data_IF_015537615603
#
_entry.id   IF_015537615603
#
_cell.length_a   1.000
_cell.length_b   1.000
_cell.length_c   1.000
_cell.angle_alpha   90.00
_cell.angle_beta   90.00
_cell.angle_gamma   90.00
#
_symmetry.space_group_name_H-M   'P 1'
#
loop_
_entity.id
_entity.type
_entity.pdbx_description
1 polymer ?
#
# COMPACT_ATOMS: atom_id res chain seq x y z
N UNK A 1 7.02 50.13 47.56
CA UNK A 1 6.71 49.97 48.99
C UNK A 1 5.68 49.15 48.67
N UNK A 2 5.26 47.79 49.19
CA UNK A 2 4.11 47.02 49.56
C UNK A 2 3.35 46.72 48.59
N UNK A 3 2.83 45.58 47.75
CA UNK A 3 2.25 44.31 47.90
C UNK A 3 0.87 44.08 47.75
N UNK A 4 0.47 43.33 47.62
CA UNK A 4 -1.17 42.91 47.18
C UNK A 4 -1.46 43.18 45.29
N UNK A 5 -1.69 42.10 44.53
CA UNK A 5 -2.95 40.73 44.76
C UNK A 5 -2.36 39.88 44.06
N UNK A 6 -1.74 38.67 44.41
CA UNK A 6 -1.51 37.87 43.89
C UNK A 6 -2.44 36.19 43.95
N UNK A 7 -3.86 36.75 44.26
CA UNK A 7 -4.77 35.59 44.49
C UNK A 7 -5.90 35.38 43.09
N UNK A 8 -5.25 35.87 42.07
CA UNK A 8 -6.01 34.79 40.69
C UNK A 8 -5.51 33.76 40.27
N UNK A 9 -4.20 33.39 40.16
CA UNK A 9 -3.26 31.98 39.85
C UNK A 9 -4.08 30.94 40.27
N UNK A 10 -4.65 31.07 41.83
CA UNK A 10 -4.83 29.51 42.22
C UNK A 10 -5.45 28.16 41.69
N UNK A 11 -6.89 28.85 41.51
CA UNK A 11 -8.26 28.15 41.04
C UNK A 11 -7.47 27.12 38.90
N UNK A 12 -6.41 27.98 38.28
CA UNK A 12 -5.95 27.89 37.17
C UNK A 12 -4.92 26.70 37.10
N UNK A 13 -4.23 27.07 38.26
CA UNK A 13 -3.02 25.70 38.68
C UNK A 13 -3.72 24.04 38.84
N UNK A 14 -4.81 24.80 39.77
CA UNK A 14 -5.19 23.60 40.03
C UNK A 14 -5.88 22.40 38.91
N UNK A 15 -6.29 22.91 38.41
CA UNK A 15 -7.25 22.48 37.01
C UNK A 15 -6.30 22.06 35.57
N UNK A 16 -5.04 22.70 35.49
CA UNK A 16 -3.77 21.92 34.82
C UNK A 16 -3.36 21.26 35.60
N UNK A 17 -2.78 20.97 36.92
CA UNK A 17 -2.51 20.19 37.11
C UNK A 17 -3.03 18.59 37.18
N UNK A 18 -4.22 18.84 37.28
CA UNK A 18 -5.00 17.57 37.09
C UNK A 18 -5.14 16.85 35.54
N UNK A 19 -5.13 17.71 34.47
CA UNK A 19 -5.19 17.88 32.98
C UNK A 19 -4.11 17.43 32.91
N UNK A 20 -2.07 17.73 33.98
CA UNK A 20 -1.57 17.03 33.18
C UNK A 20 -1.33 16.02 33.36
N UNK A 21 -1.32 15.65 34.98
CA UNK A 21 -1.61 13.79 35.36
C UNK A 21 -2.64 13.08 34.71
N UNK A 22 -3.97 13.77 34.01
CA UNK A 22 -4.29 13.00 33.43
C UNK A 22 -3.78 12.53 32.04
N UNK A 23 -2.53 13.50 31.48
CA UNK A 23 -1.88 13.01 30.58
C UNK A 23 -0.81 11.73 30.88
N UNK A 24 -0.25 11.93 31.86
CA UNK A 24 0.81 10.64 32.64
C UNK A 24 0.01 9.33 32.30
N UNK A 25 -1.36 9.40 33.13
CA UNK A 25 -2.19 8.32 33.10
C UNK A 25 -2.78 7.61 31.88
N UNK A 26 -2.60 8.14 30.35
CA UNK A 26 -2.66 8.42 29.15
C UNK A 26 -0.93 7.16 28.82
N UNK A 27 -0.20 7.44 29.20
CA UNK A 27 1.35 6.76 29.36
C UNK A 27 2.03 7.56 28.11
N UNK A 28 1.76 8.81 27.84
CA UNK A 28 1.91 9.97 27.01
C UNK A 28 3.44 10.08 28.05
N UNK A 29 4.81 10.57 28.05
CA UNK A 29 5.76 10.87 28.33
C UNK A 29 5.76 12.71 27.94
N UNK A 30 5.42 13.52 29.06
CA UNK A 30 5.33 14.83 28.86
C UNK A 30 6.76 15.53 29.60
N UNK A 31 8.26 15.89 28.66
CA UNK A 31 9.35 16.24 29.11
C UNK A 31 9.21 18.19 29.10
N UNK A 32 8.04 18.48 29.19
CA UNK A 32 7.53 19.84 29.35
C UNK A 32 6.82 20.59 30.38
N UNK A 33 6.77 21.81 30.82
CA UNK A 33 6.04 22.37 31.80
C UNK A 33 4.64 23.02 31.01
N UNK A 34 3.67 22.61 32.30
CA UNK A 34 2.41 23.76 32.02
C UNK A 34 2.14 25.14 31.01
N UNK A 35 2.90 25.91 31.28
CA UNK A 35 3.59 27.14 30.82
C UNK A 35 3.48 27.25 29.22
N UNK A 36 3.96 26.31 28.60
CA UNK A 36 4.51 26.25 27.46
C UNK A 36 3.25 25.62 26.34
N UNK A 37 2.61 25.16 27.28
CA UNK A 37 1.01 24.78 26.20
C UNK A 37 0.10 26.03 26.42
N UNK A 38 0.62 27.09 27.28
CA UNK A 38 -0.81 28.39 27.15
C UNK A 38 -0.61 29.06 26.07
N UNK A 39 -0.02 28.40 24.92
CA UNK A 39 0.32 30.05 23.93
C UNK A 39 -0.50 29.03 22.77
N UNK A 40 -1.22 27.53 22.92
CA UNK A 40 -2.88 27.06 22.32
C UNK A 40 -2.26 26.93 20.83
N UNK A 41 -0.95 27.08 20.42
CA UNK A 41 -0.04 26.34 19.30
C UNK A 41 1.22 26.33 19.19
N UNK A 42 1.76 25.40 19.20
CA UNK A 42 3.33 25.07 18.79
C UNK A 42 3.47 23.57 19.19
N UNK A 43 4.77 22.68 18.65
CA UNK A 43 5.11 21.45 18.86
C UNK A 43 4.46 21.04 20.12
N UNK A 44 4.55 21.43 21.44
CA UNK A 44 4.48 20.50 22.16
C UNK A 44 2.96 20.82 22.95
N UNK A 45 2.03 21.43 21.72
CA UNK A 45 0.51 21.43 21.73
C UNK A 45 0.00 20.31 21.02
N UNK A 46 0.82 20.30 19.32
CA UNK A 46 1.10 19.30 18.84
C UNK A 46 1.31 18.12 19.11
N UNK A 47 2.49 17.41 19.64
CA UNK A 47 2.52 16.49 20.12
C UNK A 47 1.56 15.50 20.87
N UNK A 48 0.96 16.92 21.97
CA UNK A 48 0.03 16.43 22.32
C UNK A 48 -1.12 15.64 21.70
N UNK A 49 -1.89 16.54 21.18
CA UNK A 49 -2.73 16.32 19.69
C UNK A 49 -2.97 14.67 19.35
N UNK A 50 -1.31 14.30 18.82
CA UNK A 50 -0.73 13.48 18.32
C UNK A 50 -0.99 12.36 19.46
N UNK A 51 -0.34 12.23 20.15
CA UNK A 51 -0.66 11.30 21.18
C UNK A 51 -1.87 11.40 21.40
N UNK A 52 -2.36 12.07 21.77
CA UNK A 52 -4.18 12.03 22.03
C UNK A 52 -5.11 11.15 21.25
N UNK A 53 -4.74 11.66 19.50
CA UNK A 53 -5.13 10.99 18.79
C UNK A 53 -4.83 9.45 18.62
N UNK A 54 -3.96 9.14 18.72
CA UNK A 54 -3.33 7.56 18.73
C UNK A 54 -3.78 7.06 20.10
N UNK A 55 -3.72 7.21 21.15
CA UNK A 55 -4.72 6.81 21.94
C UNK A 55 -6.36 6.98 21.98
N UNK A 56 -6.76 7.61 21.51
CA UNK A 56 -8.22 7.35 20.91
C UNK A 56 -8.45 6.58 19.72
N UNK A 57 -7.39 6.12 19.15
CA UNK A 57 -7.38 5.07 17.78
C UNK A 57 -7.63 3.83 18.68
N UNK A 58 -6.78 3.68 19.24
CA UNK A 58 -6.44 1.99 20.28
C UNK A 58 -7.67 2.33 20.67
N UNK A 59 -8.12 3.41 21.72
CA UNK A 59 -9.71 2.57 22.27
C UNK A 59 -10.65 2.56 21.59
N UNK A 60 -10.74 3.00 20.46
CA UNK A 60 -11.46 3.15 19.36
C UNK A 60 -11.80 1.27 18.54
N UNK A 61 -10.02 0.60 19.38
CA UNK A 61 -9.97 -1.12 17.97
C UNK A 61 -9.69 -0.26 16.29
N UNK A 62 -8.83 1.19 16.10
CA UNK A 62 -9.25 1.47 14.76
C UNK A 62 -7.69 0.41 14.36
N UNK A 63 -7.96 -0.31 12.74
CA UNK A 63 -7.12 -0.95 12.57
C UNK A 63 -6.97 -0.60 11.34
N UNK A 64 -5.87 0.03 10.77
CA UNK A 64 -5.34 0.36 9.41
C UNK A 64 -5.90 -0.89 8.68
N UNK A 65 -6.05 -0.59 7.29
CA UNK A 65 -6.92 -1.21 6.55
C UNK A 65 -5.63 -1.24 5.51
N UNK A 66 -4.87 -2.54 5.31
CA UNK A 66 -4.23 -2.26 4.43
C UNK A 66 -4.55 -2.50 3.14
N UNK A 67 -4.01 -1.61 2.74
CA UNK A 67 -4.17 -1.43 1.41
C UNK A 67 -4.05 -2.24 0.64
N UNK A 68 -4.62 -2.80 -0.33
CA UNK A 68 -4.91 -3.78 -1.07
C UNK A 68 -4.19 -3.60 -2.63
N UNK A 69 -2.96 -3.85 -2.91
CA UNK A 69 -2.21 -3.14 -3.84
C UNK A 69 -3.06 -4.36 -5.00
N UNK A 70 -3.36 -3.48 -6.29
CA UNK A 70 -4.10 -4.09 -7.55
C UNK A 70 -2.98 -5.10 -7.60
N UNK A 71 -3.62 -6.44 -7.72
CA UNK A 71 -2.70 -7.43 -8.00
C UNK A 71 -2.13 -7.73 -9.14
N UNK A 72 -0.67 -7.49 -9.35
CA UNK A 72 0.32 -7.51 -10.35
C UNK A 72 0.52 -8.93 -10.64
N UNK A 73 -0.53 -8.93 -11.93
CA UNK A 73 -0.48 -10.26 -12.72
C UNK A 73 1.30 -11.16 -12.45
N UNK A 74 1.74 -12.20 -11.61
CA UNK A 74 2.89 -12.84 -11.35
C UNK A 74 3.70 -12.66 -13.00
N UNK A 75 4.23 -11.76 -13.43
CA UNK A 75 5.22 -12.48 -14.21
C UNK A 75 6.53 -13.11 -13.65
N UNK A 76 6.47 -14.19 -14.15
CA UNK A 76 7.38 -15.50 -13.49
C UNK A 76 8.82 -14.49 -13.56
N UNK A 77 9.42 -14.60 -12.46
CA UNK A 77 10.35 -14.16 -12.13
C UNK A 77 11.45 -15.56 -11.34
N UNK A 78 12.18 -16.74 -11.97
CA UNK A 78 12.58 -17.01 -11.59
C UNK A 78 13.98 -16.57 -10.84
N UNK A 79 14.31 -16.62 -9.72
CA UNK A 79 15.65 -16.62 -9.53
C UNK A 79 16.18 -15.46 -9.08
N UNK A 80 16.50 -15.42 -7.88
CA UNK A 80 17.74 -15.50 -6.94
C UNK A 80 17.25 -15.02 -5.61
N UNK A 81 17.22 -16.32 -4.70
CA UNK A 81 17.13 -16.31 -3.08
C UNK A 81 18.72 -15.31 -2.31
N UNK A 82 18.41 -14.39 -1.91
CA UNK A 82 18.81 -14.33 -0.69
C UNK A 82 18.30 -14.18 0.57
N UNK A 83 18.63 -15.32 1.57
CA UNK A 83 18.08 -14.94 2.66
C UNK A 83 18.46 -13.68 3.35
N UNK A 84 18.26 -13.03 4.36
CA UNK A 84 18.70 -12.58 5.45
C UNK A 84 17.32 -12.27 6.59
N UNK A 85 17.70 -13.78 7.06
CA UNK A 85 17.06 -14.25 8.71
C UNK A 85 17.45 -12.60 9.92
N UNK A 86 16.76 -11.83 10.50
CA UNK A 86 17.34 -11.17 11.40
C UNK A 86 16.33 -11.29 12.69
N UNK A 87 16.94 -12.10 13.45
CA UNK A 87 15.51 -12.57 14.77
C UNK A 87 15.74 -12.14 16.08
N UNK A 88 14.54 -11.67 16.53
CA UNK A 88 14.47 -11.55 18.24
C UNK A 88 14.93 -9.92 18.55
N UNK A 89 14.06 -9.57 19.28
CA UNK A 89 14.45 -9.56 21.06
C UNK A 89 12.77 -9.17 21.55
N UNK A 90 12.31 -10.22 22.22
CA UNK A 90 11.42 -9.96 23.43
C UNK A 90 12.03 -9.88 24.38
N UNK A 91 11.22 -8.69 25.20
CA UNK A 91 11.47 -7.52 26.33
C UNK A 91 10.27 -8.17 27.45
N UNK A 92 10.11 -8.99 28.18
CA UNK A 92 8.88 -9.21 29.06
C UNK A 92 9.58 -8.23 29.98
N UNK A 93 8.72 -7.40 31.12
CA UNK A 93 8.97 -7.25 32.28
C UNK A 93 7.54 -7.26 33.26
N UNK A 94 7.84 -8.07 34.39
CA UNK A 94 7.10 -8.41 35.20
C UNK A 94 6.48 -6.92 36.52
N UNK A 95 5.58 -7.24 37.24
CA UNK A 95 5.03 -5.95 37.93
C UNK A 95 5.19 -5.79 39.15
N UNK A 96 6.02 -4.81 39.49
CA UNK A 96 6.06 -4.22 40.89
C UNK A 96 4.90 -3.60 41.49
N UNK A 97 4.81 -4.74 42.59
CA UNK A 97 3.50 -4.14 43.45
C UNK A 97 4.49 -3.53 44.79
N UNK A 98 3.51 -2.43 44.99
CA UNK A 98 4.01 -1.45 46.43
C UNK A 98 2.36 -0.95 46.92
N UNK A 99 2.38 -1.42 47.94
CA UNK A 99 1.79 -0.44 49.13
C UNK A 99 2.14 0.70 49.17
N UNK A 100 1.03 1.90 50.30
CA UNK A 100 0.25 1.31 50.67
C UNK A 100 0.30 3.25 51.61
N UNK A 101 -1.18 3.73 51.98
CA UNK A 101 -1.01 4.32 52.71
C UNK A 101 -1.07 6.42 52.65
N UNK A 102 -1.97 6.45 53.42
CA UNK A 102 -2.44 8.13 54.21
C UNK A 102 -3.37 9.14 53.52
N UNK A 103 -4.51 8.66 54.26
CA UNK A 103 -5.46 9.84 54.96
C UNK A 103 -5.12 11.31 54.29
N UNK A 104 -6.32 11.92 54.17
CA UNK A 104 -6.25 13.33 55.04
C UNK A 104 -7.79 13.92 54.12
N UNK A 105 -8.66 14.00 55.34
CA UNK A 105 -10.09 14.18 54.76
C UNK A 105 -10.35 15.70 55.77
N UNK A 106 -10.39 16.51 55.41
CA UNK A 106 -10.79 17.58 56.27
C UNK A 106 -11.66 18.44 55.68
N UNK A 107 -12.85 18.28 56.02
CA UNK A 107 -14.18 19.04 55.42
C UNK A 107 -14.80 19.96 57.13
N UNK A 108 -14.62 21.31 56.65
CA UNK A 108 -14.88 22.58 57.52
C UNK A 108 -16.12 22.80 57.23
N UNK A 109 -16.95 22.06 58.43
CA UNK A 109 -18.63 22.68 58.83
C UNK A 109 -18.62 24.22 58.94
N UNK A 110 -19.93 25.24 58.72
CA UNK A 110 -19.78 26.53 59.42
C UNK A 110 -21.35 26.29 59.68
N UNK A 111 -21.38 26.60 61.08
CA UNK A 111 -22.69 26.54 61.85
C UNK A 111 -22.88 27.80 61.78
N UNK A 112 -24.37 27.80 61.59
CA UNK A 112 -25.28 28.67 61.29
C UNK A 112 -26.93 29.78 62.19
N UNK A 113 -26.12 29.10 63.55
CA UNK A 113 -26.85 29.23 64.60
C UNK A 113 -26.79 30.71 65.48
N UNK A 114 -26.46 31.75 65.12
CA UNK A 114 -26.10 32.61 66.03
C UNK A 114 -26.62 33.92 65.60
N UNK A 115 -28.22 33.95 65.44
CA UNK A 115 -29.24 35.32 65.07
C UNK A 115 -29.89 35.23 65.96
N UNK A 116 -30.72 35.05 67.19
CA UNK A 116 -31.77 34.69 67.88
C UNK A 116 -32.34 36.51 67.71
N UNK A 117 -33.66 36.02 66.77
CA UNK A 117 -34.47 37.28 67.17
C UNK A 117 -36.39 36.78 67.16
N UNK A 118 -36.08 36.52 68.57
CA UNK A 118 -37.52 36.24 69.01
C UNK A 118 -38.88 36.57 68.57
N UNK A 119 -39.78 36.69 68.20
CA UNK A 119 -41.04 37.28 67.46
C UNK A 119 -41.66 37.62 69.33
N UNK A 120 -42.09 38.95 69.27
CA UNK A 120 -43.40 39.18 70.46
C UNK A 120 -44.27 40.10 69.78
N UNK A 121 -44.86 40.24 68.73
CA UNK A 121 -45.64 41.22 68.21
C UNK A 121 -46.75 41.49 70.04
N UNK A 122 -46.96 43.12 70.03
CA UNK A 122 -47.67 43.65 70.41
C UNK A 122 -47.71 45.00 70.21
N UNK A 123 -48.81 45.46 68.77
CA UNK A 123 -49.18 46.46 68.64
C UNK A 123 -48.67 47.84 68.77
N UNK A 124 -47.54 48.30 68.07
CA UNK A 124 -46.56 49.61 68.11
C UNK A 124 -47.49 50.92 67.66
N UNK A 125 -48.69 50.88 67.23
CA UNK A 125 -49.24 51.66 65.99
C UNK A 125 -49.53 52.65 67.07
N UNK A 126 -50.55 52.45 68.18
CA UNK A 126 -51.38 53.86 69.09
C UNK A 126 -50.91 54.44 69.59
N UNK A 127 -49.61 54.17 69.70
CA UNK A 127 -49.12 54.91 71.27
C UNK A 127 -48.03 56.12 70.59
N UNK A 128 -47.65 56.21 69.09
CA UNK A 128 -47.25 57.19 68.57
C UNK A 128 -47.94 58.22 67.92
N UNK A 129 -49.04 58.18 68.14
CA UNK A 129 -50.07 59.33 68.05
C UNK A 129 -50.25 60.85 68.67
N UNK A 130 -49.93 60.52 70.03
CA UNK A 130 -49.91 61.42 71.32
C UNK A 130 -48.43 62.20 71.60
N UNK A 131 -48.25 63.42 70.53
CA UNK A 131 -47.08 64.02 71.15
C UNK A 131 -46.94 65.03 72.08
N UNK A 132 -46.49 64.18 73.21
CA UNK A 132 -45.97 65.22 74.42
C UNK A 132 -44.33 65.27 74.45
N UNK A 133 -43.77 65.75 73.51
CA UNK A 133 -42.51 66.12 73.08
C UNK A 133 -42.35 67.19 73.42
N UNK A 134 -41.14 68.21 74.02
CA UNK A 134 -41.64 69.27 74.67
C UNK A 134 -40.10 69.93 73.04
N UNK A 135 -40.16 71.20 72.90
CA UNK A 135 -39.35 72.15 71.87
C UNK A 135 -38.20 71.03 72.25
N UNK A 136 -37.84 71.99 73.63
CA UNK A 136 -36.00 71.64 73.48
C UNK A 136 -35.60 70.34 73.65
N UNK A 137 -36.23 69.14 73.77
CA UNK A 137 -36.14 68.23 74.15
C UNK A 137 -35.62 67.42 72.68
N UNK A 138 -36.77 67.99 72.00
CA UNK A 138 -36.72 67.40 70.15
C UNK A 138 -35.49 68.21 70.02
N UNK A 139 -35.08 69.08 69.81
CA UNK A 139 -33.92 70.38 69.34
C UNK A 139 -32.77 69.43 69.50
N UNK A 140 -32.49 69.11 70.84
CA UNK A 140 -31.46 68.35 71.48
C UNK A 140 -31.70 67.00 71.08
N UNK A 141 -32.78 66.49 70.25
CA UNK A 141 -32.22 64.82 69.76
C UNK A 141 -31.79 65.14 68.28
N UNK A 142 -32.67 65.96 68.06
CA UNK A 142 -32.23 66.57 66.27
C UNK A 142 -31.34 66.99 66.12
N UNK A 143 -30.09 67.60 67.57
CA UNK A 143 -29.00 67.89 67.61
C UNK A 143 -28.08 67.06 67.95
N UNK A 144 -28.59 65.69 68.71
CA UNK A 144 -27.83 64.69 68.69
C UNK A 144 -27.60 63.41 66.95
N UNK A 145 -28.45 63.63 66.60
CA UNK A 145 -29.05 62.60 65.66
C UNK A 145 -28.29 63.49 64.05
N UNK A 146 -28.09 64.09 63.98
CA UNK A 146 -28.01 65.39 62.59
C UNK A 146 -26.21 64.89 62.44
N UNK A 147 -25.17 64.77 63.01
CA UNK A 147 -23.88 64.12 62.62
C UNK A 147 -24.35 62.48 62.62
N UNK A 148 -25.19 62.00 62.68
CA UNK A 148 -25.80 60.66 62.78
C UNK A 148 -26.22 60.39 61.55
N UNK A 149 -27.05 61.17 60.98
CA UNK A 149 -27.42 61.64 59.34
C UNK A 149 -26.51 62.14 58.46
N UNK A 150 -25.46 62.84 58.91
CA UNK A 150 -24.34 63.16 57.90
C UNK A 150 -24.11 62.41 57.36
N UNK A 151 -24.75 61.32 56.21
CA UNK A 151 -24.13 60.39 54.93
C UNK A 151 -23.02 60.91 54.51
N UNK A 152 -21.86 60.47 55.48
CA UNK A 152 -20.38 60.86 54.38
C UNK A 152 -20.23 60.10 53.31
N UNK A 153 -20.61 59.88 51.82
CA UNK A 153 -21.04 59.01 50.68
C UNK A 153 -19.04 59.12 50.97
N UNK A 154 -18.30 58.08 51.58
CA UNK A 154 -17.12 57.37 51.44
C UNK A 154 -17.07 56.86 50.02
N UNK A 155 -16.59 57.32 49.00
CA UNK A 155 -16.04 56.36 47.47
C UNK A 155 -15.57 54.50 48.10
N UNK A 156 -16.51 53.96 48.99
CA UNK A 156 -16.15 52.71 49.06
C UNK A 156 -15.48 51.89 47.78
N UNK A 157 -14.56 50.98 48.01
CA UNK A 157 -14.31 50.11 46.78
C UNK A 157 -15.56 49.46 46.68
N UNK A 158 -16.52 49.06 46.94
CA UNK A 158 -18.00 48.10 47.28
C UNK A 158 -19.09 49.27 46.51
N UNK A 159 -18.57 50.16 45.95
CA UNK A 159 -19.28 50.95 45.13
C UNK A 159 -19.67 50.09 43.87
N UNK A 160 -21.27 49.02 44.01
CA UNK A 160 -21.66 48.54 42.49
C UNK A 160 -21.51 49.63 41.12
N UNK A 161 -21.50 50.69 41.47
CA UNK A 161 -21.83 51.61 40.35
C UNK A 161 -20.08 51.80 39.71
N UNK A 162 -19.66 51.80 40.32
CA UNK A 162 -18.00 51.35 39.80
C UNK A 162 -18.12 50.47 38.87
N UNK A 163 -17.87 49.23 39.87
CA UNK A 163 -18.06 47.66 39.11
C UNK A 163 -18.75 47.65 37.82
N UNK A 164 -20.41 48.57 37.77
CA UNK A 164 -21.09 48.68 36.65
C UNK A 164 -20.12 49.55 35.59
N UNK A 165 -20.14 50.32 35.67
CA UNK A 165 -18.72 51.63 34.93
C UNK A 165 -17.69 50.74 34.41
N UNK A 166 -16.97 50.49 35.00
CA UNK A 166 -15.83 49.46 34.77
C UNK A 166 -16.18 48.04 33.82
N UNK A 167 -17.95 47.82 33.85
CA UNK A 167 -18.26 46.67 32.88
C UNK A 167 -18.25 46.50 31.79
N UNK A 168 -19.09 47.87 32.04
CA UNK A 168 -19.44 48.67 30.33
C UNK A 168 -18.51 49.16 29.70
N UNK A 169 -17.29 49.63 30.34
CA UNK A 169 -16.25 50.00 29.96
C UNK A 169 -15.49 48.85 28.97
N UNK A 170 -15.27 47.83 29.82
CA UNK A 170 -14.70 46.73 29.17
C UNK A 170 -15.45 45.82 28.34
N UNK A 171 -17.28 46.41 28.41
CA UNK A 171 -17.71 45.63 27.19
C UNK A 171 -17.46 46.66 26.06
N UNK A 172 -17.69 47.57 26.16
CA UNK A 172 -17.26 48.59 24.75
C UNK A 172 -15.66 48.45 24.23
N UNK A 173 -15.14 47.74 24.67
CA UNK A 173 -13.50 47.45 24.94
C UNK A 173 -13.50 46.52 23.57
N UNK A 174 -14.06 45.13 24.91
CA UNK A 174 -14.52 44.19 23.62
C UNK A 174 -15.18 44.06 22.17
N UNK A 175 -16.53 44.87 22.62
CA UNK A 175 -17.49 45.33 20.92
C UNK A 175 -16.32 46.00 19.92
N UNK A 176 -15.09 46.73 20.44
CA UNK A 176 -14.10 47.35 20.01
C UNK A 176 -13.05 46.21 19.27
N UNK A 177 -12.47 45.20 19.77
CA UNK A 177 -11.95 44.89 19.09
C UNK A 177 -12.27 43.66 18.57
N UNK A 178 -13.43 43.26 19.04
CA UNK A 178 -14.66 42.03 18.13
C UNK A 178 -14.76 43.08 16.91
N UNK A 179 -15.27 44.08 16.72
CA UNK A 179 -15.29 44.66 15.73
C UNK A 179 -14.23 45.04 14.90
N UNK A 180 -13.49 45.09 15.09
CA UNK A 180 -11.78 45.41 14.70
C UNK A 180 -11.28 44.09 13.97
N UNK A 181 -11.50 42.65 14.93
CA UNK A 181 -11.49 41.53 14.45
C UNK A 181 -12.33 40.30 13.19
N UNK A 182 -13.34 40.85 13.50
CA UNK A 182 -14.19 40.45 12.13
C UNK A 182 -14.50 40.56 11.09
N UNK A 183 -13.78 41.50 10.87
CA UNK A 183 -13.30 42.21 8.75
C UNK A 183 -11.87 41.31 9.15
N UNK A 184 -10.98 41.37 9.77
CA UNK A 184 -10.11 40.19 9.20
C UNK A 184 -10.01 38.65 8.93
N UNK A 185 -11.17 38.42 10.03
CA UNK A 185 -11.73 36.81 9.68
C UNK A 185 -12.72 36.82 8.48
N UNK A 186 -13.36 37.76 8.26
CA UNK A 186 -14.32 37.06 7.17
C UNK A 186 -13.32 37.81 5.51
N UNK A 187 -12.39 38.52 6.00
CA UNK A 187 -10.83 39.03 4.33
C UNK A 187 -10.33 37.10 4.93
N UNK A 188 -10.06 36.94 5.63
CA UNK A 188 -9.21 35.60 5.48
C UNK A 188 -10.17 34.61 5.25
N UNK A 189 -11.85 34.38 5.62
CA UNK A 189 -11.84 33.27 5.07
C UNK A 189 -12.31 33.39 3.62
N UNK A 190 -12.90 34.51 3.23
CA UNK A 190 -12.71 34.71 1.64
C UNK A 190 -11.60 34.62 0.86
N UNK A 191 -10.50 34.48 1.37
CA UNK A 191 -9.20 34.33 0.77
C UNK A 191 -8.99 32.85 0.61
N UNK A 192 -9.21 31.93 1.92
CA UNK A 192 -9.31 30.94 2.05
C UNK A 192 -10.14 30.32 0.85
N UNK A 193 -11.49 31.03 0.72
CA UNK A 193 -12.50 30.63 -0.07
C UNK A 193 -11.84 30.70 -1.40
N UNK A 194 -11.47 32.14 -2.19
CA UNK A 194 -10.33 31.61 -3.27
C UNK A 194 -9.66 31.00 -3.57
N UNK A 195 -8.88 30.56 -2.64
CA UNK A 195 -7.50 29.76 -2.65
C UNK A 195 -8.15 28.02 -3.13
N UNK A 196 -9.05 27.89 -1.68
CA UNK A 196 -9.27 26.50 -2.43
C UNK A 196 -9.98 26.25 -3.63
N UNK A 197 -10.84 27.55 -4.06
CA UNK A 197 -11.88 27.58 -5.91
C UNK A 197 -10.50 27.23 -6.83
N UNK A 198 -9.32 28.28 -6.46
CA UNK A 198 -8.32 27.88 -7.26
C UNK A 198 -7.17 26.21 -7.36
N UNK A 199 -7.47 25.97 -5.72
CA UNK A 199 -7.17 24.56 -5.86
C UNK A 199 -7.67 23.89 -6.72
N UNK A 200 -9.17 23.45 -6.25
CA UNK A 200 -9.98 23.18 -6.78
C UNK A 200 -10.09 22.92 -8.21
N UNK A 201 -9.94 24.39 -9.42
CA UNK A 201 -10.14 24.10 -10.37
C UNK A 201 -8.81 23.73 -11.10
N UNK A 202 -7.63 23.61 -10.67
CA UNK A 202 -6.18 23.04 -10.93
C UNK A 202 -6.25 21.80 -10.97
N UNK A 203 -6.83 20.92 -9.55
CA UNK A 203 -6.90 19.98 -9.46
C UNK A 203 -7.74 19.35 -10.75
N UNK A 204 -9.08 20.12 -11.06
CA UNK A 204 -10.09 19.36 -12.26
C UNK A 204 -9.11 19.27 -13.49
N UNK A 205 -8.20 20.34 -13.82
CA UNK A 205 -7.52 20.74 -15.00
C UNK A 205 -6.22 19.70 -14.82
N UNK A 206 -5.75 19.47 -13.66
CA UNK A 206 -4.76 18.40 -13.68
C UNK A 206 -5.50 16.57 -13.81
N UNK A 207 -6.60 15.90 -13.29
CA UNK A 207 -7.33 15.21 -13.30
C UNK A 207 -7.54 14.89 -14.87
N UNK A 208 -7.60 15.82 -15.33
CA UNK A 208 -8.49 15.89 -17.46
C UNK A 208 -7.18 15.49 -18.00
N UNK A 209 -5.83 16.35 -17.20
CA UNK A 209 -4.76 15.77 -18.04
C UNK A 209 -4.43 14.72 -18.09
N UNK A 210 -4.07 14.11 -17.15
CA UNK A 210 -3.93 13.10 -16.46
C UNK A 210 -4.69 11.87 -16.85
N UNK A 211 -5.87 11.98 -17.23
CA UNK A 211 -6.75 10.93 -17.22
C UNK A 211 -6.63 10.77 -18.93
N UNK A 212 -6.60 11.62 -19.43
CA UNK A 212 -5.87 11.93 -20.91
C UNK A 212 -5.09 10.89 -21.40
N UNK A 213 -3.68 11.61 -20.21
CA UNK A 213 -2.55 10.30 -20.62
C UNK A 213 -2.20 8.98 -20.53
N UNK A 214 -2.87 9.01 -19.02
CA UNK A 214 -3.45 7.50 -18.83
C UNK A 214 -4.63 6.75 -19.65
N UNK A 215 -5.14 7.28 -20.37
CA UNK A 215 -5.99 6.84 -21.67
C UNK A 215 -4.84 6.02 -22.56
N UNK A 216 -4.35 7.19 -23.10
CA UNK A 216 -3.31 6.93 -24.26
C UNK A 216 -2.35 6.07 -23.70
N UNK A 217 -1.64 6.08 -22.47
CA UNK A 217 -0.19 5.00 -21.85
C UNK A 217 -1.27 3.83 -22.20
N UNK A 218 -2.78 3.49 -21.97
CA UNK A 218 -3.01 2.27 -21.75
C UNK A 218 -3.60 1.61 -22.96
N UNK A 219 -3.93 2.32 -23.88
CA UNK A 219 -3.82 2.53 -25.19
C UNK A 219 -1.90 1.86 -26.26
N UNK A 220 -1.17 2.58 -25.33
CA UNK A 220 -0.06 2.04 -26.09
C UNK A 220 0.51 1.10 -25.64
N UNK A 221 0.29 0.37 -23.88
CA UNK A 221 0.54 -0.66 -23.34
C UNK A 221 -0.44 -2.18 -24.11
N UNK A 222 -1.46 -1.94 -24.46
CA UNK A 222 -2.54 -3.08 -25.06
C UNK A 222 -2.37 -3.24 -26.37
N UNK A 223 -1.63 -1.88 -27.28
CA UNK A 223 -1.12 -2.12 -28.52
C UNK A 223 -0.03 -2.80 -28.81
N UNK A 224 0.97 -2.51 -27.56
CA UNK A 224 2.44 -3.09 -27.57
C UNK A 224 2.10 -4.56 -27.18
N UNK A 225 1.20 -4.88 -26.40
CA UNK A 225 0.73 -6.42 -26.07
C UNK A 225 0.15 -6.95 -26.88
N UNK A 226 -0.37 -6.44 -27.71
CA UNK A 226 -0.69 -7.04 -29.29
C UNK A 226 0.15 -7.16 -30.24
N UNK A 227 1.19 -6.43 -30.23
CA UNK A 227 2.18 -6.43 -31.28
C UNK A 227 3.07 -7.50 -30.94
N UNK A 228 3.22 -7.54 -29.22
CA UNK A 228 4.30 -8.58 -28.99
C UNK A 228 3.59 -9.84 -29.30
N UNK A 229 2.22 -10.12 -28.85
CA UNK A 229 1.48 -11.41 -29.35
C UNK A 229 1.38 -12.17 -30.96
N UNK A 230 1.25 -10.81 -31.68
CA UNK A 230 1.41 -11.22 -33.23
C UNK A 230 3.22 -11.67 -33.19
N UNK A 231 3.83 -11.18 -32.81
CA UNK A 231 5.23 -11.22 -32.85
C UNK A 231 5.74 -12.87 -32.61
N UNK A 232 5.54 -12.96 -31.35
CA UNK A 232 5.63 -14.27 -31.02
C UNK A 232 4.74 -15.09 -31.78
N UNK A 233 3.77 -15.08 -32.46
CA UNK A 233 2.95 -16.12 -33.04
C UNK A 233 3.63 -16.21 -34.61
N UNK A 234 4.05 -15.22 -35.10
CA UNK A 234 4.85 -15.30 -36.43
C UNK A 234 6.13 -16.01 -36.34
N UNK A 235 6.94 -15.84 -35.14
CA UNK A 235 8.48 -16.12 -34.71
C UNK A 235 8.05 -17.67 -34.25
N UNK A 236 7.26 -18.18 -33.65
CA UNK A 236 6.76 -19.48 -33.64
C UNK A 236 6.94 -20.02 -35.10
N UNK A 237 6.10 -19.58 -35.72
CA UNK A 237 5.50 -19.83 -37.59
C UNK A 237 6.70 -19.40 -38.18
N UNK A 238 7.86 -18.98 -38.28
CA UNK A 238 8.88 -18.91 -38.51
C UNK A 238 9.92 -20.55 -38.26
N UNK A 239 10.28 -20.46 -37.07
CA UNK A 239 11.10 -21.56 -36.45
C UNK A 239 10.15 -23.22 -36.96
N UNK A 240 8.98 -22.99 -37.13
CA UNK A 240 8.03 -24.08 -37.31
C UNK A 240 8.54 -24.63 -38.93
N UNK A 241 8.52 -23.53 -40.28
CA UNK A 241 8.61 -23.46 -41.44
C UNK A 241 10.27 -23.79 -41.14
N UNK A 242 11.08 -23.40 -40.45
CA UNK A 242 12.35 -23.66 -41.09
C UNK A 242 13.04 -25.11 -40.68
N UNK A 243 11.85 -25.40 -39.35
CA UNK A 243 12.42 -27.04 -38.98
C UNK A 243 11.80 -27.92 -40.39
N UNK A 244 10.74 -27.32 -40.83
CA UNK A 244 10.10 -28.26 -42.01
C UNK A 244 10.63 -27.91 -43.50
N UNK A 245 11.83 -27.05 -43.36
CA UNK A 245 12.68 -27.06 -44.67
C UNK A 245 13.93 -27.73 -44.54
N UNK A 246 14.49 -27.28 -42.96
CA UNK A 246 15.56 -28.41 -42.81
C UNK A 246 15.30 -30.14 -43.08
N UNK A 247 13.97 -30.35 -41.99
CA UNK A 247 13.63 -31.74 -43.03
C UNK A 247 13.68 -32.04 -44.42
N UNK A 248 12.31 -31.43 -45.08
CA UNK A 248 13.04 -31.23 -46.57
C UNK A 248 14.04 -31.50 -47.21
N UNK A 249 14.61 -30.75 -46.41
CA UNK A 249 16.63 -30.65 -47.00
C UNK A 249 17.32 -31.57 -46.85
N UNK A 250 17.00 -32.51 -44.83
CA UNK A 250 17.73 -34.11 -44.93
C UNK A 250 16.94 -34.77 -46.21
N UNK A 251 15.44 -34.87 -46.39
CA UNK A 251 15.09 -35.73 -47.31
C UNK A 251 15.94 -36.11 -48.65
N UNK A 252 16.04 -35.06 -48.94
CA UNK A 252 17.00 -34.20 -50.50
C UNK A 252 18.09 -34.70 -50.14
N UNK A 253 18.98 -34.78 -49.45
CA UNK A 253 20.42 -35.20 -49.56
C UNK A 253 20.20 -37.14 -49.25
N UNK A 254 19.18 -37.22 -48.50
CA UNK A 254 19.18 -38.91 -48.45
C UNK A 254 18.58 -39.22 -49.58
N UNK A 255 17.68 -38.68 -50.47
CA UNK A 255 17.06 -39.21 -51.78
C UNK A 255 18.20 -39.13 -52.72
N UNK A 256 19.24 -37.98 -53.08
CA UNK A 256 20.28 -37.43 -53.29
C UNK A 256 21.31 -38.72 -52.95
N UNK A 257 21.57 -38.96 -52.09
CA UNK A 257 22.43 -40.00 -51.79
C UNK A 257 22.21 -41.83 -52.22
N UNK A 258 20.43 -41.98 -52.22
CA UNK A 258 20.33 -43.03 -53.02
C UNK A 258 20.73 -43.14 -54.09
N UNK A 259 20.14 -41.82 -54.98
CA UNK A 259 20.81 -41.77 -56.77
C UNK A 259 21.68 -42.27 -56.49
N UNK A 260 22.94 -41.25 -56.14
CA UNK A 260 24.13 -41.76 -56.22
C UNK A 260 24.58 -43.12 -56.04
N UNK A 261 24.15 -44.21 -54.96
CA UNK A 261 24.24 -45.28 -54.73
C UNK A 261 23.68 -46.36 -55.82
N UNK A 262 22.47 -45.83 -56.34
CA UNK A 262 21.54 -46.35 -57.57
C UNK A 262 22.97 -45.93 -58.33
N UNK A 263 23.40 -44.94 -58.84
CA UNK A 263 23.79 -44.62 -59.80
C UNK A 263 24.98 -45.21 -59.91
N UNK A 264 26.04 -44.98 -58.82
CA UNK A 264 26.99 -46.41 -58.76
C UNK A 264 27.14 -48.07 -59.20
N UNK A 265 25.32 -48.40 -58.68
CA UNK A 265 24.80 -50.01 -58.75
C UNK A 265 24.92 -49.90 -59.91
N UNK A 266 24.09 -48.82 -61.34
CA UNK A 266 23.32 -49.43 -61.71
C UNK A 266 24.97 -48.92 -63.36
N UNK A 267 25.68 -47.93 -63.16
CA UNK A 267 26.96 -47.60 -63.74
C UNK A 267 27.79 -49.24 -63.36
N UNK A 268 27.71 -49.39 -62.02
CA UNK A 268 28.39 -50.75 -62.17
C UNK A 268 28.19 -51.97 -63.65
N UNK A 269 28.73 -51.75 -64.38
CA UNK A 269 28.20 -52.87 -65.56
C UNK A 269 29.22 -54.55 -65.35
N UNK A 270 29.58 -54.86 -63.43
CA UNK A 270 29.79 -55.84 -63.71
C UNK A 270 28.87 -56.86 -63.40
N UNK A 271 27.49 -56.91 -63.57
CA UNK A 271 26.31 -57.52 -63.75
C UNK A 271 26.54 -58.10 -65.34
N UNK A 272 26.13 -57.14 -66.44
CA UNK A 272 27.04 -57.60 -67.50
C UNK A 272 27.93 -57.98 -68.29
N UNK A 273 29.20 -57.54 -67.50
CA UNK A 273 30.72 -58.15 -67.94
C UNK A 273 30.28 -59.90 -67.47
N UNK A 274 29.14 -60.39 -66.14
CA UNK A 274 29.23 -61.48 -65.56
C UNK A 274 28.43 -62.18 -66.43
N UNK A 275 26.73 -61.29 -67.11
CA UNK A 275 26.27 -62.16 -68.30
C UNK A 275 27.44 -62.38 -69.34
N UNK A 276 28.21 -61.13 -69.97
CA UNK A 276 28.86 -61.51 -71.18
C UNK A 276 29.97 -62.84 -70.63
N UNK A 277 30.70 -62.57 -69.06
CA UNK A 277 31.47 -63.82 -69.08
C UNK A 277 30.69 -65.52 -69.30
N UNK A 278 29.32 -65.69 -68.43
CA UNK A 278 28.71 -66.87 -69.08
C UNK A 278 28.37 -67.00 -70.36
N UNK A 279 28.00 -66.17 -71.14
CA UNK A 279 27.72 -66.35 -72.59
C UNK A 279 28.99 -67.03 -73.20
N UNK A 280 30.02 -66.17 -72.99
CA UNK A 280 31.50 -66.63 -73.49
C UNK A 280 31.87 -68.24 -73.42
N UNK A 281 31.62 -68.06 -72.05
CA UNK A 281 31.79 -69.93 -71.68
C UNK A 281 30.87 -70.69 -71.77
N UNK A 282 29.67 -70.71 -72.11
CA UNK A 282 28.92 -71.57 -72.97
C UNK A 282 29.21 -71.32 -74.78
N UNK A 283 29.62 -70.69 -74.88
CA UNK A 283 30.27 -70.55 -76.76
C UNK A 283 31.36 -71.81 -76.49
N UNK A 284 32.03 -71.74 -75.62
CA UNK A 284 33.20 -72.26 -75.57
C UNK A 284 32.90 -74.02 -75.45
N UNK A 285 31.97 -73.93 -74.12
CA UNK A 285 31.28 -75.09 -73.81
C UNK A 285 30.48 -75.95 -75.50
N UNK A 286 30.12 -74.91 -75.89
CA UNK A 286 29.69 -75.28 -77.42
C UNK A 286 30.20 -76.34 -78.61
N UNK A 287 31.34 -74.88 -78.43
CA UNK A 287 32.51 -75.47 -79.44
C UNK A 287 32.94 -76.33 -78.98
N UNK A 288 33.35 -77.39 -77.63
CA UNK A 288 34.18 -78.55 -77.37
C UNK A 288 33.14 -79.61 -77.10
N UNK A 289 32.18 -79.29 -77.45
CA UNK A 289 31.13 -80.20 -77.40
C UNK A 289 30.56 -80.77 -79.20
N UNK A 290 31.04 -79.66 -80.09
CA UNK A 290 31.28 -79.54 -81.70
C UNK A 290 32.31 -80.55 -81.89
N UNK A 291 33.62 -80.25 -81.10
CA UNK A 291 34.76 -81.22 -81.58
C UNK A 291 34.44 -82.49 -80.98
N UNK A 292 33.76 -82.64 -79.83
CA UNK A 292 33.50 -83.90 -79.10
C UNK A 292 32.56 -85.03 -80.35
N UNK A 293 31.56 -84.02 -80.54
CA UNK A 293 30.62 -84.77 -81.58
C UNK A 293 31.16 -85.21 -83.05
N UNK A 294 32.22 -84.16 -83.27
CA UNK A 294 32.81 -84.86 -84.51
C UNK A 294 33.47 -85.89 -84.56
N UNK A 295 34.65 -85.97 -83.41
CA UNK A 295 35.09 -87.34 -82.88
C UNK A 295 34.49 -88.27 -83.00
N UNK A 296 33.12 -88.03 -82.31
CA UNK A 296 32.48 -89.83 -82.02
C UNK A 296 32.23 -89.87 -83.46
N UNK A 297 31.28 -88.74 -84.31
CA UNK A 297 30.98 -89.21 -86.10
C UNK A 297 31.98 -89.84 -86.19
N UNK A 298 33.62 -88.84 -86.64
CA UNK A 298 34.50 -89.41 -86.85
C UNK A 298 34.50 -91.39 -86.70
N UNK A 299 34.63 -91.62 -85.39
CA UNK A 299 34.72 -92.80 -85.01
C UNK A 299 33.83 -93.67 -85.07
N UNK A 300 32.58 -93.41 -85.29
CA UNK A 300 31.45 -94.21 -85.60
C UNK A 300 31.82 -94.87 -87.41
N UNK A 301 31.92 -93.79 -87.83
CA UNK A 301 31.83 -94.07 -89.13
C UNK A 301 33.35 -94.35 -89.76
N UNK A 302 34.20 -94.89 -88.79
CA UNK A 302 35.73 -95.50 -89.08
C UNK A 302 35.20 -96.96 -88.74
N UNK A 303 34.26 -97.16 -87.17
CA UNK A 303 34.09 -98.21 -86.80
C UNK A 303 32.80 -99.02 -88.02
N UNK A 304 32.25 -98.53 -88.64
CA UNK A 304 31.09 -98.98 -89.69
C UNK A 304 32.04 -99.18 -90.80
N UNK A 305 32.94 -98.09 -91.34
CA UNK A 305 34.11 -98.87 -92.18
C UNK A 305 34.52 -99.78 -92.33
N UNK A 306 35.61 -99.78 -90.77
CA UNK A 306 36.04 -101.24 -90.75
C UNK A 306 35.26 -102.39 -90.72
N UNK A 307 33.85 -102.78 -90.00
CA UNK A 307 32.88 -103.61 -90.19
C UNK A 307 32.90 -103.91 -91.43
N UNK A 308 32.41 -102.88 -92.37
CA UNK A 308 32.01 -103.02 -94.05
C UNK A 308 33.53 -103.69 -94.47
N UNK A 309 34.99 -103.24 -94.24
CA UNK A 309 35.86 -104.06 -94.81
C UNK A 309 36.14 -105.02 -93.85
N UNK A 310 35.86 -105.18 -92.79
CA UNK A 310 35.92 -106.96 -92.49
C UNK A 310 34.73 -108.22 -92.87
N UNK A 311 34.06 -107.38 -93.23
CA UNK A 311 32.87 -107.85 -94.15
C UNK A 311 32.65 -108.44 -95.51
N UNK A 312 34.03 -107.65 -96.15
CA UNK A 312 34.55 -107.71 -97.34
C UNK A 312 35.37 -108.50 -97.55
N UNK A 313 36.52 -108.75 -96.53
CA UNK A 313 37.42 -109.53 -96.21
C UNK A 313 37.29 -110.63 -95.84
N UNK A 314 36.48 -111.05 -95.10
CA UNK A 314 35.57 -112.13 -95.34
C UNK A 314 35.14 -112.78 -96.30
N UNK A 315 34.84 -112.28 -97.33
CA UNK A 315 33.73 -112.66 -98.71
C UNK A 315 34.67 -113.12 -99.03
N UNK A 316 36.44 -112.26 -99.33
CA UNK A 316 37.24 -112.51 -100.08
C UNK A 316 37.88 -113.61 -99.97
N UNK A 317 37.80 -114.12 -98.27
CA UNK A 317 38.45 -115.36 -97.61
C UNK A 317 37.59 -117.08 -97.87
N UNK A 318 36.49 -116.48 -98.62
CA UNK A 318 35.39 -117.86 -98.77
C UNK A 318 35.37 -118.24 -100.49
N UNK A 319 36.13 -117.28 -101.25
CA UNK A 319 36.36 -117.97 -102.82
C UNK A 319 37.52 -118.23 -102.61
#
# INVERSE_FOLDING_TARGET
MHKHDARRNGNNFKSKQYSFRMFLDLGVPIDFTAAKLKSGAGENVIYILSALADAALVHVGFQWQKMIPPKEEDEDTAVDEQEDDDENEDISEEPTNFLDDDDDDNVIEIDLKAQGLVTESKNPLQSVLQSNTDSIAWKQEVERVAPQLKITLRQDAKDWRLHLEQMNSMHKTVEQKVGNISPFLETLTKDIGKTLERVSTREKSLNTQLSSMMSKFKRATDTRAEMREKYKAASVGVSSRTETLDRISDDIEQLKQQIEEQGAKSSDGAPLVKIKQAVSKLEEELQTMNVQIGVLEQSILNTYLRDHFNFSANLLNIL
#
